data_IF_936128503310
#
_entry.id   IF_936128503310
#
_cell.length_a   1.000
_cell.length_b   1.000
_cell.length_c   1.000
_cell.angle_alpha   90.00
_cell.angle_beta   90.00
_cell.angle_gamma   90.00
#
_symmetry.space_group_name_H-M   'P 1'
#
loop_
_entity.id
_entity.type
_entity.pdbx_description
1 polymer ?
#
# COMPACT_ATOMS: atom_id res chain seq x y z
N UNK A 1 14.37 7.52 -19.26
CA UNK A 1 12.66 7.22 -18.39
C UNK A 1 12.54 8.38 -18.89
N UNK A 2 12.65 9.75 -18.49
CA UNK A 2 12.12 11.11 -18.81
C UNK A 2 11.43 11.42 -20.33
N UNK A 3 12.01 11.01 -21.48
CA UNK A 3 11.71 11.57 -22.49
C UNK A 3 10.30 10.99 -22.94
N UNK A 4 9.79 9.70 -22.21
CA UNK A 4 8.59 9.13 -22.23
C UNK A 4 7.71 10.30 -21.81
N UNK A 5 7.68 10.45 -20.55
CA UNK A 5 7.05 11.54 -19.60
C UNK A 5 6.68 12.86 -20.16
N UNK A 6 8.22 13.28 -20.51
CA UNK A 6 8.03 14.55 -21.23
C UNK A 6 7.13 14.77 -22.77
N UNK A 7 7.22 13.59 -23.25
CA UNK A 7 6.97 13.35 -24.61
C UNK A 7 5.58 13.42 -24.07
N UNK A 8 4.70 13.01 -23.12
CA UNK A 8 3.70 12.33 -23.20
C UNK A 8 2.81 13.96 -22.75
N UNK A 9 3.22 14.54 -21.62
CA UNK A 9 2.58 15.64 -21.40
C UNK A 9 2.58 16.49 -22.28
N UNK A 10 3.54 16.78 -23.24
CA UNK A 10 3.50 17.40 -24.85
C UNK A 10 2.38 17.12 -25.61
N UNK A 11 2.41 15.85 -25.66
CA UNK A 11 1.19 15.16 -26.89
C UNK A 11 0.02 15.55 -26.00
N UNK A 12 -0.08 15.29 -24.94
CA UNK A 12 -1.41 15.43 -24.28
C UNK A 12 -2.36 16.86 -24.35
N UNK A 13 -1.02 18.01 -24.05
CA UNK A 13 -1.28 19.98 -24.24
C UNK A 13 -1.72 19.81 -25.69
N UNK A 14 -0.70 19.23 -26.59
CA UNK A 14 -1.08 19.87 -28.29
C UNK A 14 -2.22 19.16 -28.73
N UNK A 15 -2.69 18.33 -28.15
CA UNK A 15 -4.14 17.45 -28.53
C UNK A 15 -5.23 18.23 -27.77
N UNK A 16 -4.93 18.96 -27.05
CA UNK A 16 -5.99 19.18 -25.82
C UNK A 16 -7.02 18.31 -25.49
N UNK A 17 -6.60 17.63 -24.78
CA UNK A 17 -6.96 15.73 -24.03
C UNK A 17 -7.75 16.59 -23.04
N UNK A 18 -8.75 15.89 -22.35
CA UNK A 18 -9.33 16.38 -21.24
C UNK A 18 -9.41 15.29 -20.40
N UNK A 19 -10.19 15.57 -19.09
CA UNK A 19 -10.59 14.26 -18.16
C UNK A 19 -9.03 14.09 -17.52
N UNK A 20 -8.94 12.28 -17.56
CA UNK A 20 -8.14 11.90 -16.43
C UNK A 20 -6.76 11.40 -17.03
N UNK A 21 -6.79 11.43 -18.49
CA UNK A 21 -6.07 11.37 -19.67
C UNK A 21 -4.85 12.71 -19.35
N UNK A 22 -5.37 13.55 -19.07
CA UNK A 22 -4.59 15.42 -18.69
C UNK A 22 -4.36 14.88 -17.44
N UNK A 23 -4.63 14.50 -16.61
CA UNK A 23 -4.19 14.50 -14.91
C UNK A 23 -3.32 13.88 -14.63
N UNK A 24 -3.32 12.72 -15.43
CA UNK A 24 -2.45 11.37 -15.56
C UNK A 24 -0.72 12.25 -16.23
N UNK A 25 -1.21 12.47 -17.49
CA UNK A 25 -0.10 13.51 -17.59
C UNK A 25 0.86 14.53 -17.24
N UNK A 26 -0.02 15.02 -16.13
CA UNK A 26 0.38 16.19 -15.44
C UNK A 26 1.29 15.34 -13.96
N UNK A 27 1.17 14.22 -13.87
CA UNK A 27 1.96 13.20 -12.73
C UNK A 27 1.13 13.72 -11.85
N UNK A 28 1.79 12.84 -10.43
CA UNK A 28 1.45 12.71 -9.28
C UNK A 28 1.41 14.79 -8.34
N UNK A 29 0.46 14.99 -7.64
CA UNK A 29 0.48 16.27 -7.75
C UNK A 29 1.72 16.46 -6.29
N UNK A 30 2.50 17.53 -6.41
CA UNK A 30 3.87 17.45 -6.08
C UNK A 30 3.62 18.05 -4.63
N UNK A 31 2.62 18.19 -4.24
CA UNK A 31 2.13 18.38 -2.66
C UNK A 31 1.04 16.98 -2.23
N UNK A 32 1.38 15.68 -2.56
CA UNK A 32 0.36 14.89 -2.74
C UNK A 32 0.53 14.48 -1.36
N UNK A 33 -0.44 14.11 -0.82
CA UNK A 33 -1.12 13.83 0.64
C UNK A 33 -0.05 12.46 1.00
N UNK A 34 1.08 12.20 1.63
CA UNK A 34 1.73 11.14 2.26
C UNK A 34 0.68 10.61 3.76
N UNK A 35 0.58 9.53 3.67
CA UNK A 35 -0.02 8.67 4.71
C UNK A 35 0.71 7.38 4.91
N UNK A 36 0.63 7.14 6.72
CA UNK A 36 1.04 6.05 7.13
C UNK A 36 0.72 4.30 7.52
N UNK A 37 -0.46 4.56 7.00
CA UNK A 37 -1.15 3.81 6.49
C UNK A 37 -2.37 3.74 5.67
N UNK A 38 -2.41 2.64 5.33
CA UNK A 38 -4.05 2.11 4.08
C UNK A 38 -4.62 1.31 4.15
N UNK A 39 -5.91 1.09 4.52
CA UNK A 39 -7.01 0.25 4.23
C UNK A 39 -7.44 -0.43 2.58
N UNK A 40 -7.34 -1.17 2.42
CA UNK A 40 -7.81 -2.18 0.70
C UNK A 40 -8.05 -3.53 0.73
N UNK A 41 -8.78 -3.87 0.48
CA UNK A 41 -9.01 -5.60 0.12
C UNK A 41 -8.92 -6.38 1.10
N UNK A 42 -9.54 -6.12 2.23
CA UNK A 42 -9.68 -6.66 3.90
C UNK A 42 -8.00 -6.55 4.50
N UNK A 43 -6.72 -5.43 3.73
CA UNK A 43 -5.44 -5.34 4.19
C UNK A 43 -5.17 -4.18 4.61
N UNK A 44 -4.83 -4.33 5.96
CA UNK A 44 -4.23 -3.02 6.69
C UNK A 44 -2.89 -2.61 6.70
N UNK A 45 -2.60 -2.19 5.87
CA UNK A 45 -1.30 -1.25 5.01
C UNK A 45 -0.69 -0.16 5.68
N UNK A 46 0.89 -0.44 6.44
CA UNK A 46 1.46 0.31 6.81
C UNK A 46 2.92 1.10 6.23
N UNK A 47 3.31 2.20 6.70
CA UNK A 47 4.47 2.22 6.04
C UNK A 47 5.60 1.69 7.26
N UNK A 48 6.89 1.37 6.88
CA UNK A 48 7.83 0.85 7.55
C UNK A 48 8.01 1.62 8.55
N UNK A 49 8.37 2.63 8.73
CA UNK A 49 8.17 3.80 9.83
C UNK A 49 7.17 3.62 10.96
N UNK A 50 5.61 3.50 10.66
CA UNK A 50 4.89 3.54 11.57
C UNK A 50 4.72 2.15 11.97
N UNK A 51 5.19 0.97 11.13
CA UNK A 51 5.34 -0.45 11.19
C UNK A 51 6.37 -0.48 12.69
N UNK A 52 7.19 0.13 12.51
CA UNK A 52 8.52 -0.26 13.58
C UNK A 52 8.24 -0.10 15.05
N UNK A 53 7.18 0.96 15.36
CA UNK A 53 6.88 1.53 16.43
C UNK A 53 5.49 0.76 17.42
N UNK A 54 4.81 -0.71 16.09
CA UNK A 54 3.57 -1.30 16.75
C UNK A 54 4.05 -2.50 16.61
N UNK A 55 2.99 -3.38 17.24
CA UNK A 55 3.56 -5.00 17.99
C UNK A 55 3.45 -5.78 16.24
N UNK A 56 2.32 -4.62 15.53
CA UNK A 56 1.78 -5.78 14.57
C UNK A 56 2.70 -5.24 13.24
N UNK A 57 3.01 -6.75 12.24
CA UNK A 57 3.53 -5.87 10.82
C UNK A 57 2.98 -6.19 10.09
N UNK A 58 2.97 -4.84 9.07
CA UNK A 58 1.41 -5.19 8.39
C UNK A 58 2.36 -3.76 7.17
N UNK A 59 3.61 -3.92 6.98
CA UNK A 59 4.43 -3.37 5.90
C UNK A 59 4.79 -3.73 4.93
N UNK A 60 4.77 -4.87 5.22
CA UNK A 60 4.97 -6.21 3.67
C UNK A 60 4.20 -6.47 2.61
N UNK A 61 4.63 -6.07 1.71
CA UNK A 61 3.42 -6.15 0.15
C UNK A 61 4.09 -7.59 -0.57
N UNK A 62 3.36 -7.96 -1.18
CA UNK A 62 3.98 -9.25 -2.51
C UNK A 62 2.94 -8.70 -3.65
N UNK A 63 4.04 -8.59 -5.07
CA UNK A 63 3.43 -8.58 -6.24
C UNK A 63 3.48 -9.61 -7.46
N UNK A 64 2.87 -10.87 -7.90
CA UNK A 64 3.36 -11.35 -9.08
C UNK A 64 3.20 -10.77 -10.25
N UNK A 65 4.03 -10.78 -11.38
CA UNK A 65 4.15 -9.77 -12.48
C UNK A 65 4.66 -10.90 -13.42
N UNK A 66 4.03 -10.94 -14.91
CA UNK A 66 4.71 -11.42 -16.06
C UNK A 66 5.90 -10.60 -16.13
N UNK A 67 6.80 -11.47 -16.18
CA UNK A 67 8.17 -10.91 -16.24
C UNK A 67 9.00 -11.54 -17.30
N UNK A 68 9.14 -10.80 -18.50
CA UNK A 68 9.82 -11.47 -20.24
C UNK A 68 11.28 -11.66 -19.01
N UNK A 69 11.92 -12.25 -19.52
CA UNK A 69 13.45 -13.27 -19.42
C UNK A 69 14.10 -13.27 -20.72
N UNK A 70 15.40 -13.19 -20.46
CA UNK A 70 16.24 -13.78 -21.92
C UNK A 70 17.34 -14.59 -21.21
N UNK A 71 17.73 -15.12 -22.20
CA UNK A 71 18.73 -16.13 -21.56
C UNK A 71 20.01 -15.70 -21.88
N UNK A 72 20.40 -14.46 -22.35
CA UNK A 72 21.53 -13.70 -22.58
C UNK A 72 21.06 -12.24 -23.18
N UNK A 73 21.90 -11.45 -23.32
CA UNK A 73 21.81 -9.77 -23.75
C UNK A 73 22.06 -10.07 -24.91
N UNK A 74 22.14 -11.30 -25.95
CA UNK A 74 21.90 -11.64 -26.90
C UNK A 74 20.81 -11.98 -27.39
N UNK A 75 20.19 -12.89 -26.38
CA UNK A 75 18.65 -13.76 -27.19
C UNK A 75 17.44 -12.37 -27.41
N UNK A 76 17.30 -12.76 -28.56
CA UNK A 76 15.93 -11.87 -29.20
C UNK A 76 14.30 -12.70 -28.59
N UNK A 77 14.66 -14.32 -28.15
CA UNK A 77 13.63 -14.77 -27.67
C UNK A 77 12.93 -14.39 -26.34
N UNK A 78 12.29 -13.39 -25.85
CA UNK A 78 12.21 -13.61 -24.39
C UNK A 78 11.04 -14.62 -24.65
N UNK A 79 11.32 -15.47 -22.65
CA UNK A 79 10.34 -16.57 -22.14
C UNK A 79 9.56 -15.19 -21.12
N UNK A 80 8.69 -15.03 -21.05
CA UNK A 80 7.57 -14.73 -20.16
C UNK A 80 7.18 -15.87 -19.14
N UNK A 81 7.61 -15.20 -17.89
CA UNK A 81 7.42 -15.94 -16.95
C UNK A 81 6.80 -15.42 -15.45
N UNK A 82 5.95 -15.99 -14.77
CA UNK A 82 5.71 -15.34 -13.64
C UNK A 82 6.78 -15.19 -12.59
N UNK A 83 6.62 -13.81 -11.85
CA UNK A 83 7.61 -13.65 -11.18
C UNK A 83 7.18 -12.58 -9.48
N UNK A 84 7.51 -13.60 -8.51
CA UNK A 84 6.67 -12.88 -7.51
C UNK A 84 7.51 -11.61 -6.99
N UNK A 85 7.43 -10.36 -6.76
CA UNK A 85 8.23 -9.77 -5.97
C UNK A 85 8.15 -9.55 -4.31
N UNK A 86 8.63 -9.19 -3.64
CA UNK A 86 7.88 -8.96 -2.10
C UNK A 86 8.93 -7.70 -2.20
N UNK A 87 8.19 -6.73 -1.10
CA UNK A 87 8.48 -5.45 -0.61
C UNK A 87 8.02 -5.08 0.27
N UNK A 88 8.94 -4.17 1.18
CA UNK A 88 8.72 -3.21 2.04
C UNK A 88 7.96 -1.37 2.45
N UNK A 89 6.63 -1.35 2.71
CA UNK A 89 6.52 0.17 1.85
C UNK A 89 7.29 1.09 2.99
N UNK A 90 7.72 1.65 2.15
CA UNK A 90 8.49 3.53 2.27
C UNK A 90 7.33 4.31 2.60
N UNK A 91 6.71 4.98 1.56
CA UNK A 91 5.62 5.76 1.35
C UNK A 91 4.58 5.18 1.01
N UNK A 92 3.29 6.02 1.30
CA UNK A 92 2.01 5.87 0.47
C UNK A 92 1.64 7.09 0.24
N UNK A 93 1.38 7.86 -0.94
CA UNK A 93 0.80 8.64 -1.62
C UNK A 93 -0.77 8.39 -1.80
N UNK A 94 -1.65 9.41 -2.08
CA UNK A 94 -2.77 9.55 -2.25
C UNK A 94 -3.06 10.75 -3.05
N UNK A 95 -2.80 11.00 -4.12
CA UNK A 95 -3.30 12.40 -5.17
C UNK A 95 -3.25 12.71 -6.62
N UNK A 96 -3.63 12.94 -7.04
CA UNK A 96 -3.31 13.40 -8.56
C UNK A 96 -4.52 14.74 -8.47
N UNK A 97 -4.50 15.72 -7.82
CA UNK A 97 -5.01 16.76 -8.36
C UNK A 97 -6.74 16.72 -7.79
N UNK A 98 -7.12 15.81 -6.91
CA UNK A 98 -8.39 15.78 -6.49
C UNK A 98 -9.54 14.99 -7.57
N UNK A 99 -8.67 14.89 -8.54
CA UNK A 99 -9.05 14.97 -10.09
C UNK A 99 -9.65 12.81 -9.88
N UNK A 100 -9.02 12.39 -9.79
CA UNK A 100 -9.15 10.90 -9.29
C UNK A 100 -8.12 10.37 -8.46
N UNK A 101 -8.78 9.16 -7.26
CA UNK A 101 -7.82 9.03 -6.31
C UNK A 101 -7.07 8.02 -7.18
N UNK A 102 -5.49 8.10 -7.24
CA UNK A 102 -4.98 6.51 -6.69
C UNK A 102 -4.10 6.35 -5.29
N UNK A 103 -4.33 5.40 -4.95
CA UNK A 103 -2.89 5.04 -3.87
C UNK A 103 -1.19 4.54 -4.35
N UNK A 104 -0.72 5.12 -4.33
CA UNK A 104 0.72 4.49 -4.82
C UNK A 104 1.46 4.38 -3.50
N UNK A 105 2.07 3.05 -3.73
CA UNK A 105 2.74 2.95 -2.41
C UNK A 105 4.39 2.92 -3.29
N UNK A 106 5.19 3.59 -2.71
CA UNK A 106 6.44 3.24 -2.68
C UNK A 106 7.18 1.86 -1.54
N UNK A 107 7.81 1.43 -2.67
CA UNK A 107 8.82 0.01 -1.78
C UNK A 107 9.85 -0.22 -1.77
N UNK A 108 10.83 -0.51 -1.42
CA UNK A 108 11.99 -1.24 -1.34
C UNK A 108 11.58 -2.62 -1.58
N UNK A 109 12.01 -3.04 -2.91
CA UNK A 109 11.70 -4.65 -3.97
C UNK A 109 12.98 -5.73 -3.21
N UNK A 110 12.51 -7.13 -3.11
CA UNK A 110 13.05 -7.99 -3.11
C UNK A 110 12.55 -9.15 -4.18
N UNK A 111 14.16 -9.74 -4.12
CA UNK A 111 13.71 -11.56 -4.62
C UNK A 111 13.59 -12.49 -4.27
N UNK A 112 12.41 -13.06 -4.39
CA UNK A 112 12.04 -14.52 -3.14
C UNK A 112 13.24 -15.39 -3.00
N UNK A 113 13.36 -16.58 -2.70
CA UNK A 113 13.92 -17.37 -2.81
C UNK A 113 13.45 -18.84 -1.98
N UNK A 114 13.51 -19.94 -2.44
CA UNK A 114 13.10 -21.07 -1.39
C UNK A 114 13.99 -22.13 -1.23
N UNK A 115 14.46 -21.77 0.26
CA UNK A 115 15.56 -22.98 0.75
C UNK A 115 14.89 -24.44 0.77
N UNK A 116 15.66 -25.41 1.25
CA UNK A 116 15.75 -26.78 1.51
C UNK A 116 14.50 -27.23 1.80
N UNK A 117 13.73 -26.32 2.75
CA UNK A 117 12.40 -26.94 3.60
C UNK A 117 11.65 -26.52 2.28
N UNK A 118 11.22 -25.73 1.94
CA UNK A 118 10.07 -25.26 0.64
C UNK A 118 9.63 -23.83 1.29
N UNK A 119 10.20 -23.55 2.60
CA UNK A 119 9.91 -21.93 2.78
C UNK A 119 10.23 -20.66 2.01
N UNK A 120 10.08 -19.81 1.93
CA UNK A 120 10.10 -18.70 0.69
C UNK A 120 11.17 -17.23 1.62
N UNK A 121 12.11 -17.18 1.20
CA UNK A 121 13.12 -15.92 2.52
C UNK A 121 13.51 -15.03 0.82
N UNK A 122 14.02 -14.05 1.77
CA UNK A 122 14.46 -12.57 0.88
C UNK A 122 15.70 -12.01 1.74
N UNK A 123 16.08 -11.63 0.91
CA UNK A 123 17.48 -10.78 1.29
C UNK A 123 17.61 -9.79 1.49
N UNK A 124 17.15 -8.83 2.52
CA UNK A 124 16.86 -7.39 3.10
C UNK A 124 18.59 -6.84 2.41
N UNK A 125 19.48 -7.11 2.22
CA UNK A 125 20.38 -6.96 1.55
C UNK A 125 20.87 -6.07 0.02
N UNK A 126 19.89 -7.19 -0.46
CA UNK A 126 19.88 -7.16 -1.54
C UNK A 126 18.57 -6.38 -2.73
N UNK A 127 18.35 -5.31 -2.81
CA UNK A 127 17.26 -5.06 -3.11
C UNK A 127 17.23 -5.41 -4.89
N UNK A 128 16.34 -5.45 -5.33
CA UNK A 128 16.24 -5.75 -6.81
C UNK A 128 15.48 -5.10 -7.84
N UNK A 129 14.69 -3.74 -7.23
CA UNK A 129 14.22 -2.75 -8.29
C UNK A 129 14.99 -1.55 -7.67
N UNK A 130 15.13 -0.58 -7.93
CA UNK A 130 16.28 0.94 -7.98
C UNK A 130 15.25 1.98 -8.73
N UNK A 131 14.69 1.90 -9.99
CA UNK A 131 14.34 2.61 -11.08
C UNK A 131 12.99 2.81 -11.06
N UNK A 132 12.07 1.46 -10.48
CA UNK A 132 10.26 1.83 -10.30
C UNK A 132 10.09 0.93 -9.00
N UNK A 133 10.04 2.10 -7.59
CA UNK A 133 9.52 1.18 -6.40
C UNK A 133 8.09 1.95 -6.73
N UNK A 134 7.66 1.72 -7.73
CA UNK A 134 5.93 2.36 -7.04
C UNK A 134 5.36 1.00 -7.44
N UNK A 135 4.15 1.32 -6.54
CA UNK A 135 3.05 0.07 -7.20
C UNK A 135 1.88 0.39 -6.68
N UNK A 136 0.74 0.08 -7.54
CA UNK A 136 -1.03 0.46 -7.08
C UNK A 136 -1.20 -0.62 -5.96
N UNK A 137 -1.86 0.64 -4.60
CA UNK A 137 -2.26 -0.55 -3.40
C UNK A 137 -3.39 -1.48 -3.83
N UNK A 138 -4.28 -1.68 -4.77
CA UNK A 138 -5.15 -2.60 -5.64
C UNK A 138 -3.95 -4.22 -5.69
N UNK A 139 -2.96 -3.99 -6.37
CA UNK A 139 -2.41 -4.79 -7.04
C UNK A 139 -1.87 -6.05 -5.80
N UNK A 140 -1.14 -5.29 -4.69
CA UNK A 140 -0.50 -6.02 -3.72
C UNK A 140 -1.38 -6.82 -2.62
N UNK A 141 -0.62 -7.94 -2.35
CA UNK A 141 -1.31 -8.44 -1.34
C UNK A 141 -0.40 -7.99 0.04
N UNK A 142 -1.15 -8.32 0.90
CA UNK A 142 0.22 -8.09 2.65
C UNK A 142 1.14 -9.59 2.78
N UNK A 143 1.98 -9.36 3.07
CA UNK A 143 3.10 -10.37 3.64
C UNK A 143 3.75 -9.69 5.10
N UNK A 144 3.78 -11.04 5.65
CA UNK A 144 4.60 -10.90 7.01
C UNK A 144 6.02 -11.42 6.79
N UNK A 145 6.89 -10.77 7.75
CA UNK A 145 8.71 -11.04 7.68
C UNK A 145 8.98 -11.58 8.71
N UNK A 146 9.66 -12.56 8.85
CA UNK A 146 9.99 -13.29 9.83
C UNK A 146 11.93 -13.55 9.91
N UNK A 147 12.62 -12.97 10.90
CA UNK A 147 13.83 -12.67 10.84
C UNK A 147 14.53 -14.38 11.12
N UNK A 148 15.59 -14.38 10.23
CA UNK A 148 16.46 -15.67 10.22
C UNK A 148 16.98 -15.39 11.62
N UNK A 149 17.25 -16.34 12.53
CA UNK A 149 17.66 -16.21 13.98
C UNK A 149 19.32 -16.58 13.97
N UNK A 150 19.99 -16.44 12.41
CA UNK A 150 21.69 -16.96 12.23
C UNK A 150 22.02 -15.51 11.63
N UNK A 151 21.40 -15.32 10.25
CA UNK A 151 21.79 -14.33 9.26
C UNK A 151 20.53 -13.31 9.17
N UNK A 152 20.38 -12.24 9.91
CA UNK A 152 19.79 -11.19 9.88
C UNK A 152 19.27 -10.71 9.21
N UNK A 153 20.07 -11.24 7.61
CA UNK A 153 19.32 -10.17 6.34
C UNK A 153 18.34 -11.11 5.33
N UNK A 154 18.52 -12.14 5.68
CA UNK A 154 17.67 -12.95 5.62
C UNK A 154 16.44 -12.78 6.46
N UNK A 155 14.69 -12.98 5.84
CA UNK A 155 13.76 -12.79 6.18
C UNK A 155 13.07 -13.53 5.41
N UNK A 156 12.10 -14.97 6.62
CA UNK A 156 11.54 -15.83 5.96
C UNK A 156 10.24 -15.08 5.82
N UNK A 157 9.15 -15.66 4.23
CA UNK A 157 7.85 -15.05 4.16
C UNK A 157 6.54 -15.62 4.74
N UNK A 158 5.72 -15.20 5.45
CA UNK A 158 4.46 -15.19 5.47
C UNK A 158 3.33 -14.69 4.42
N UNK A 159 2.11 -15.33 4.04
CA UNK A 159 1.35 -14.43 3.26
C UNK A 159 -0.10 -14.14 4.32
N UNK A 160 -0.20 -12.87 4.41
CA UNK A 160 -1.84 -12.58 5.15
C UNK A 160 -2.69 -12.99 4.98
N UNK A 161 -3.68 -13.54 5.42
CA UNK A 161 -5.26 -13.65 4.85
C UNK A 161 -6.05 -12.62 4.96
N UNK A 162 -6.84 -11.75 3.88
CA UNK A 162 -7.36 -10.59 3.99
C UNK A 162 -8.52 -10.78 5.30
N UNK A 163 -8.21 -9.60 5.94
CA UNK A 163 -9.60 -10.02 7.11
C UNK A 163 -11.21 -10.29 6.27
N UNK A 164 -11.48 -9.62 5.83
CA UNK A 164 -12.82 -9.48 4.79
C UNK A 164 -13.21 -10.96 4.41
N UNK A 165 -12.33 -11.59 4.22
CA UNK A 165 -12.25 -12.83 4.30
C UNK A 165 -13.35 -14.07 5.64
N UNK A 166 -12.49 -13.16 6.55
CA UNK A 166 -13.87 -13.79 8.04
C UNK A 166 -15.14 -12.95 7.98
N UNK A 167 -16.10 -13.51 7.30
CA UNK A 167 -17.47 -13.15 7.47
C UNK A 167 -17.92 -13.99 8.36
N UNK A 168 -17.98 -13.71 9.42
CA UNK A 168 -18.05 -14.61 10.50
C UNK A 168 -20.34 -14.08 10.43
N UNK A 169 -20.22 -14.99 9.14
CA UNK A 169 -22.24 -15.05 8.97
C UNK A 169 -22.71 -15.56 10.45
N UNK A 170 -23.91 -14.53 10.64
CA UNK A 170 -24.30 -14.39 11.87
C UNK A 170 -24.92 -16.14 12.06
N UNK A 171 -25.18 -17.13 13.18
CA UNK A 171 -25.63 -17.96 13.67
C UNK A 171 -25.49 -19.07 12.69
N UNK A 172 -25.50 -20.59 13.59
CA UNK A 172 -25.80 -20.88 14.56
C UNK A 172 -24.58 -22.26 14.87
N UNK A 173 -24.56 -22.71 16.46
CA UNK A 173 -24.58 -23.75 17.00
C UNK A 173 -23.01 -24.41 16.78
N UNK A 174 -22.43 -24.58 17.88
CA UNK A 174 -21.50 -25.94 18.18
C UNK A 174 -20.71 -26.72 17.15
N UNK A 175 -19.37 -26.47 17.32
CA UNK A 175 -18.40 -27.67 17.50
C UNK A 175 -17.52 -27.56 15.86
N UNK A 176 -17.83 -26.92 15.10
CA UNK A 176 -16.94 -26.82 13.96
C UNK A 176 -15.22 -26.51 14.26
N UNK A 177 -14.73 -27.45 14.73
CA UNK A 177 -12.94 -27.28 15.04
C UNK A 177 -12.24 -26.53 13.59
N UNK A 178 -11.82 -25.29 13.91
CA UNK A 178 -10.81 -25.16 12.58
C UNK A 178 -10.33 -25.91 11.97
N UNK A 179 -10.99 -26.29 10.55
CA UNK A 179 -10.14 -26.95 9.52
C UNK A 179 -9.35 -25.41 8.89
N UNK A 180 -7.92 -25.77 8.95
CA UNK A 180 -7.14 -25.11 8.38
C UNK A 180 -7.21 -25.38 6.40
N UNK A 181 -7.37 -23.90 6.01
CA UNK A 181 -7.49 -23.83 4.46
C UNK A 181 -6.41 -25.08 3.81
N UNK A 182 -7.04 -25.78 3.24
CA UNK A 182 -6.13 -26.21 2.56
C UNK A 182 -5.23 -25.54 1.10
N UNK A 183 -4.26 -26.06 1.90
CA UNK A 183 -3.21 -25.94 0.29
C UNK A 183 -3.73 -24.71 -0.64
N UNK A 184 -3.68 -23.76 -0.87
CA UNK A 184 -3.61 -23.43 -2.00
C UNK A 184 -2.16 -23.49 -2.79
N UNK A 185 -2.44 -25.05 -3.18
CA UNK A 185 -1.28 -25.21 -4.15
C UNK A 185 -1.02 -23.60 -5.20
N UNK A 186 0.15 -22.82 -5.27
CA UNK A 186 0.46 -21.84 -6.04
C UNK A 186 0.56 -22.71 -7.48
N UNK A 187 -0.62 -22.21 -8.20
CA UNK A 187 -0.24 -22.22 -9.79
C UNK A 187 -1.82 -21.51 -10.15
N UNK A 188 -2.74 -20.75 -9.46
CA UNK A 188 -4.57 -20.30 -9.50
C UNK A 188 -4.27 -18.87 -8.79
N UNK A 189 -3.20 -17.89 -9.12
CA UNK A 189 -3.45 -16.69 -9.05
C UNK A 189 -4.76 -16.21 -9.43
N UNK A 190 -6.12 -15.61 -8.76
CA UNK A 190 -7.11 -14.84 -9.43
C UNK A 190 -6.82 -13.79 -10.53
N UNK A 191 -6.69 -14.49 -11.63
CA UNK A 191 -6.99 -13.39 -13.02
C UNK A 191 -8.25 -12.45 -12.69
N UNK A 192 -7.81 -11.32 -12.07
CA UNK A 192 -8.87 -10.28 -12.40
C UNK A 192 -9.04 -10.00 -14.13
N UNK A 193 -10.02 -9.80 -14.30
CA UNK A 193 -10.58 -9.67 -15.94
C UNK A 193 -10.55 -8.33 -15.66
N UNK A 194 -9.63 -7.38 -16.15
CA UNK A 194 -9.53 -5.57 -16.42
C UNK A 194 -10.76 -5.38 -16.80
N UNK A 195 -11.95 -5.67 -17.28
CA UNK A 195 -13.00 -5.42 -18.16
C UNK A 195 -14.23 -5.32 -17.05
N UNK A 196 -14.69 -5.12 -16.12
CA UNK A 196 -15.41 -5.17 -15.49
C UNK A 196 -15.10 -3.22 -14.46
N UNK A 197 -14.62 -2.49 -15.25
CA UNK A 197 -15.15 -1.23 -14.84
C UNK A 197 -16.42 -0.60 -14.90
N UNK A 198 -17.74 -1.58 -14.65
CA UNK A 198 -19.01 -0.60 -14.65
C UNK A 198 -18.73 0.14 -13.37
N UNK A 199 -18.51 1.29 -13.75
CA UNK A 199 -19.19 2.34 -12.19
C UNK A 199 -20.81 2.08 -12.38
N UNK A 200 -21.20 1.37 -11.25
CA UNK A 200 -21.75 1.31 -10.30
C UNK A 200 -21.85 2.39 -9.42
N UNK A 201 -22.45 4.11 -9.28
CA UNK A 201 -22.74 5.10 -8.60
C UNK A 201 -23.87 4.21 -7.77
N UNK A 202 -23.36 4.16 -6.75
CA UNK A 202 -24.60 3.70 -5.34
C UNK A 202 -23.58 3.04 -4.39
N UNK A 203 -22.52 3.35 -3.61
CA UNK A 203 -22.14 2.46 -2.67
C UNK A 203 -21.54 3.39 -1.41
N UNK A 204 -22.59 3.74 -0.78
CA UNK A 204 -22.44 4.48 0.55
C UNK A 204 -20.71 4.92 0.72
N UNK A 205 -20.44 5.93 0.53
CA UNK A 205 -19.47 6.93 0.62
C UNK A 205 -19.81 7.95 2.34
N UNK A 206 -18.98 7.67 3.37
CA UNK A 206 -19.40 8.19 4.69
C UNK A 206 -18.74 9.36 4.61
N UNK A 207 -19.06 10.63 3.73
CA UNK A 207 -17.68 11.89 4.09
C UNK A 207 -19.23 12.82 5.06
N UNK A 208 -18.62 13.25 6.46
CA UNK A 208 -19.56 14.53 7.16
C UNK A 208 -18.16 15.22 7.24
N UNK A 209 -18.76 16.35 6.91
CA UNK A 209 -18.33 17.51 7.70
C UNK A 209 -18.87 18.08 8.87
N UNK A 210 -17.76 18.66 9.77
CA UNK A 210 -17.68 18.89 11.35
C UNK A 210 -17.89 20.15 11.01
N UNK A 211 -18.90 21.01 11.42
CA UNK A 211 -18.77 22.16 12.25
C UNK A 211 -19.96 22.33 13.14
N UNK A 212 -20.50 21.79 14.35
CA UNK A 212 -21.17 23.14 15.55
C UNK A 212 -20.65 21.98 16.51
N UNK A 213 -19.98 22.25 17.85
CA UNK A 213 -19.53 22.60 18.87
C UNK A 213 -20.96 23.20 19.61
N UNK A 214 -21.61 22.93 20.72
CA UNK A 214 -21.47 23.04 22.05
C UNK A 214 -22.39 22.64 22.93
N UNK A 215 -22.14 22.07 23.77
CA UNK A 215 -23.04 22.24 25.39
C UNK A 215 -24.14 21.30 25.59
N UNK A 216 -24.14 19.94 26.85
CA UNK A 216 -24.97 20.23 27.66
C UNK A 216 -24.05 19.01 28.71
N UNK A 217 -23.75 19.49 30.00
CA UNK A 217 -23.63 18.82 31.12
C UNK A 217 -24.68 17.75 31.33
N UNK A 218 -24.25 16.35 31.88
CA UNK A 218 -24.87 15.84 33.15
C UNK A 218 -23.89 14.63 33.79
N UNK A 219 -23.96 14.44 34.74
CA UNK A 219 -22.35 13.79 35.29
C UNK A 219 -23.26 12.67 35.82
N UNK A 220 -23.23 11.67 35.69
CA UNK A 220 -23.94 10.19 36.63
C UNK A 220 -22.41 8.96 36.60
N UNK A 221 -21.88 9.07 37.62
CA UNK A 221 -21.02 7.80 37.85
C UNK A 221 -21.70 6.59 37.87
N UNK A 222 -21.38 5.64 36.91
CA UNK A 222 -21.46 4.25 37.39
C UNK A 222 -20.20 3.66 36.42
N UNK A 223 -19.12 3.14 36.94
CA UNK A 223 -18.40 2.01 36.47
C UNK A 223 -18.56 0.99 35.97
N UNK A 224 -18.00 0.04 34.49
CA UNK A 224 -18.05 -0.63 33.80
C UNK A 224 -17.02 -0.34 33.14
N UNK A 225 -16.08 -1.63 33.29
CA UNK A 225 -14.86 -0.88 31.89
C UNK A 225 -14.95 -1.46 30.64
N UNK A 226 -14.86 -0.54 29.74
CA UNK A 226 -15.23 -0.65 28.42
C UNK A 226 -13.50 -0.15 28.27
N UNK A 227 -12.70 -0.86 27.53
CA UNK A 227 -11.32 -0.42 26.77
C UNK A 227 -11.74 -0.30 25.37
N UNK A 228 -13.14 1.06 25.37
CA UNK A 228 -13.46 1.35 24.05
C UNK A 228 -12.31 2.30 23.41
N UNK A 229 -11.62 1.47 22.91
CA UNK A 229 -10.14 2.61 22.18
C UNK A 229 -11.01 3.70 20.95
N UNK A 230 -10.96 4.79 21.78
CA UNK A 230 -10.93 5.87 21.04
C UNK A 230 -9.89 5.97 19.73
N UNK A 231 -9.44 5.61 19.24
CA UNK A 231 -8.15 5.79 18.26
C UNK A 231 -8.40 5.17 16.76
N UNK A 232 -9.98 5.26 16.72
CA UNK A 232 -10.31 4.46 15.11
C UNK A 232 -10.44 6.00 14.09
N UNK A 233 -10.00 6.79 14.69
CA UNK A 233 -10.23 8.04 13.38
C UNK A 233 -8.39 8.67 13.46
N UNK A 234 -7.62 9.15 14.33
CA UNK A 234 -6.28 9.27 14.42
C UNK A 234 -5.64 8.84 13.56
N UNK A 235 -5.93 7.54 12.33
CA UNK A 235 -5.15 7.16 11.77
C UNK A 235 -4.83 7.54 10.21
N UNK A 236 -5.36 8.44 9.86
CA UNK A 236 -5.52 8.91 8.48
C UNK A 236 -4.95 10.54 8.25
N UNK A 237 -4.12 11.00 9.70
CA UNK A 237 -4.04 12.60 9.60
C UNK A 237 -2.92 12.75 8.57
N UNK A 238 -2.69 13.50 8.20
CA UNK A 238 -1.61 13.78 7.26
C UNK A 238 -0.65 14.81 7.84
N UNK A 239 0.60 13.80 7.51
CA UNK A 239 1.61 14.79 8.26
C UNK A 239 2.26 16.30 7.66
N UNK A 240 1.75 16.96 8.29
CA UNK A 240 1.90 18.57 7.85
C UNK A 240 3.31 19.07 8.06
N UNK A 241 3.89 19.13 6.88
CA UNK A 241 5.21 19.95 6.45
C UNK A 241 5.32 20.77 7.52
N UNK A 242 6.36 20.90 7.99
CA UNK A 242 7.22 21.97 8.63
C UNK A 242 7.86 23.05 7.95
N UNK A 243 6.44 24.43 7.83
CA UNK A 243 6.89 25.59 7.24
C UNK A 243 8.13 26.14 7.85
N UNK A 244 9.30 25.97 8.03
CA UNK A 244 9.96 27.22 8.18
C UNK A 244 9.87 28.54 7.60
N UNK A 245 9.49 29.30 7.55
CA UNK A 245 9.80 30.45 7.15
C UNK A 245 9.52 31.50 8.49
N UNK A 246 10.57 32.05 8.98
CA UNK A 246 10.77 33.48 9.18
C UNK A 246 11.79 34.57 8.75
N UNK A 247 11.93 35.49 8.07
CA UNK A 247 12.27 36.60 6.95
C UNK A 247 12.49 37.45 8.08
N UNK A 248 13.86 38.08 7.33
CA UNK A 248 14.52 39.64 7.87
C UNK A 248 15.09 39.91 9.12
N UNK A 249 16.47 40.24 9.40
CA UNK A 249 17.00 40.98 9.16
C UNK A 249 17.88 42.13 9.49
N UNK A 250 18.71 42.76 10.23
CA UNK A 250 19.02 43.64 10.09
C UNK A 250 21.02 43.89 10.04
N UNK A 251 21.55 44.82 9.18
CA UNK A 251 23.07 44.71 9.74
C UNK A 251 23.64 45.25 11.26
N UNK A 252 25.22 44.63 11.08
CA UNK A 252 26.48 45.61 11.44
C UNK A 252 27.52 45.56 10.91
N UNK A 253 28.17 45.95 10.29
CA UNK A 253 29.68 46.08 10.12
C UNK A 253 31.10 45.50 11.15
N UNK A 254 31.56 45.11 10.86
CA UNK A 254 32.87 45.47 10.79
C UNK A 254 34.28 44.43 10.12
#
# INVERSE_FOLDING_TARGET
>A
MNDFIDWFQERVLREQVQGELFWVAKGPNPKARRYSGYFINGYRFNTRDRDSRLNTQNSGVTLTALTSSFASSRDQNPIDGDVTYYGVIEEIFLDFWSQFNVVLFRCDWFLGNIDACGLIFVNFKKKCSKDDPFVLASQVHQVIYSQDPEEYDIQYVSHSVPTDLFDFGESMDGDTYWEEPINFSCNNAPTIDTTDIHASAGGDVRSVEINELLDTDDENDLAEDDDFDDTYWDWMEATDDILASESQGFTKDT
#
